data_IF_051849883673
#
_entry.id   IF_051849883673
#
_cell.length_a   1.000
_cell.length_b   1.000
_cell.length_c   1.000
_cell.angle_alpha   90.00
_cell.angle_beta   90.00
_cell.angle_gamma   90.00
#
_symmetry.space_group_name_H-M   'P 1'
#
loop_
_entity.id
_entity.type
_entity.pdbx_description
1 polymer ?
#
# COMPACT_ATOMS: atom_id res chain seq x y z
N UNK A 1 -0.76 0.75 70.45
CA UNK A 1 -1.13 -0.28 70.91
C UNK A 1 -2.50 -0.85 71.70
N UNK A 2 -3.10 -1.96 71.42
CA UNK A 2 -3.03 -3.28 70.15
C UNK A 2 -4.23 -3.57 69.85
N UNK A 3 -4.38 -4.32 69.18
CA UNK A 3 -4.43 -5.97 68.67
C UNK A 3 -4.93 -6.24 67.61
N UNK A 4 -4.50 -6.88 66.62
CA UNK A 4 -3.93 -8.13 66.73
C UNK A 4 -4.73 -9.51 66.43
N UNK A 5 -4.80 -9.90 65.41
CA UNK A 5 -5.03 -11.50 64.75
C UNK A 5 -5.07 -11.79 63.14
N UNK A 6 -3.64 -12.30 62.80
CA UNK A 6 -3.16 -13.28 62.44
C UNK A 6 -4.45 -14.76 61.97
N UNK A 7 -4.05 -15.74 61.25
CA UNK A 7 -3.29 -16.10 60.76
C UNK A 7 -4.02 -16.99 59.44
N UNK A 8 -3.84 -17.43 58.09
CA UNK A 8 -3.46 -18.57 57.99
C UNK A 8 -2.28 -19.30 56.71
N UNK A 9 -1.17 -19.54 56.88
CA UNK A 9 -0.52 -19.92 56.25
C UNK A 9 -0.91 -21.32 55.42
N UNK A 10 -0.32 -21.49 54.00
CA UNK A 10 0.03 -22.71 53.60
C UNK A 10 1.78 -22.70 53.00
N UNK A 11 2.26 -23.72 53.47
CA UNK A 11 3.89 -23.86 53.13
C UNK A 11 3.26 -25.03 52.07
N UNK A 12 4.16 -25.81 51.43
CA UNK A 12 5.15 -26.92 50.85
C UNK A 12 5.71 -26.74 49.94
N UNK A 13 7.10 -26.25 49.67
CA UNK A 13 8.08 -27.05 49.79
C UNK A 13 8.01 -28.58 49.21
N UNK A 14 8.98 -28.87 48.28
CA UNK A 14 9.94 -30.09 48.33
C UNK A 14 9.35 -30.36 46.79
N UNK A 15 10.84 -30.35 45.87
CA UNK A 15 12.18 -30.75 45.88
C UNK A 15 12.14 -32.15 45.20
N UNK A 16 13.01 -32.88 44.42
CA UNK A 16 14.12 -32.23 43.58
C UNK A 16 14.79 -33.63 42.51
N UNK A 17 15.14 -33.29 41.05
CA UNK A 17 16.03 -35.00 40.54
C UNK A 17 15.41 -34.84 39.29
N UNK A 18 16.18 -34.62 38.17
CA UNK A 18 17.42 -35.07 37.67
C UNK A 18 16.79 -36.57 36.99
N UNK A 19 17.81 -36.96 35.38
CA UNK A 19 18.91 -36.52 34.96
C UNK A 19 18.67 -36.71 33.57
N UNK A 20 20.25 -36.67 32.73
CA UNK A 20 20.45 -37.30 31.40
C UNK A 20 19.82 -37.10 29.71
N UNK A 21 20.17 -37.12 29.08
CA UNK A 21 21.60 -36.81 28.36
C UNK A 21 21.26 -37.66 27.31
N UNK A 22 22.24 -37.43 26.35
CA UNK A 22 22.81 -37.52 24.70
C UNK A 22 21.78 -37.93 23.80
N UNK A 23 21.75 -37.47 22.40
CA UNK A 23 23.43 -37.16 21.71
C UNK A 23 23.11 -36.73 20.77
N UNK A 24 24.32 -36.04 20.42
CA UNK A 24 25.06 -35.50 18.92
C UNK A 24 24.69 -36.63 18.08
N UNK A 25 24.54 -36.65 16.59
CA UNK A 25 25.31 -36.32 15.54
C UNK A 25 24.92 -35.29 14.31
N UNK A 26 25.99 -35.18 13.70
CA UNK A 26 26.66 -34.81 12.57
C UNK A 26 26.08 -35.25 11.67
N UNK A 27 25.51 -34.20 10.72
CA UNK A 27 25.40 -34.97 8.76
C UNK A 27 25.98 -33.81 7.86
N UNK A 28 27.25 -34.09 7.51
CA UNK A 28 28.11 -33.33 6.52
C UNK A 28 28.64 -33.99 5.75
N UNK A 29 29.04 -34.04 3.94
CA UNK A 29 28.11 -33.87 2.95
C UNK A 29 28.28 -34.96 2.11
N UNK A 30 27.46 -35.34 1.23
CA UNK A 30 27.81 -36.11 -0.09
C UNK A 30 27.96 -35.48 -1.24
N UNK A 31 29.88 -35.57 -1.73
CA UNK A 31 29.90 -35.01 -2.94
C UNK A 31 30.17 -35.98 -4.21
N UNK A 32 29.57 -36.04 -5.26
CA UNK A 32 29.72 -36.75 -6.47
C UNK A 32 28.75 -36.89 -7.45
N UNK A 33 28.80 -35.74 -8.36
CA UNK A 33 28.62 -35.81 -9.57
C UNK A 33 27.98 -37.09 -10.73
N UNK A 34 27.32 -37.11 -12.04
CA UNK A 34 27.89 -36.43 -13.22
C UNK A 34 26.66 -35.99 -13.74
N UNK A 35 27.78 -35.30 -14.64
CA UNK A 35 27.09 -34.24 -15.78
C UNK A 35 25.44 -34.74 -16.43
N UNK A 36 24.90 -34.11 -16.64
CA UNK A 36 23.31 -33.90 -17.91
C UNK A 36 23.57 -32.91 -18.35
N UNK A 37 23.52 -32.57 -19.74
CA UNK A 37 23.78 -31.63 -20.64
C UNK A 37 22.81 -30.66 -20.51
N UNK A 38 22.96 -29.18 -20.73
CA UNK A 38 22.20 -28.41 -21.02
C UNK A 38 21.39 -28.15 -22.66
N UNK A 39 20.60 -28.13 -23.31
CA UNK A 39 20.06 -28.09 -24.28
C UNK A 39 20.36 -26.32 -24.52
N UNK A 40 21.49 -26.46 -25.76
CA UNK A 40 21.51 -25.27 -26.25
C UNK A 40 20.35 -24.19 -26.75
N UNK A 41 19.92 -22.93 -26.94
CA UNK A 41 19.15 -21.87 -26.74
C UNK A 41 19.62 -21.48 -28.65
N UNK A 42 19.24 -22.16 -29.97
CA UNK A 42 19.35 -21.40 -30.91
C UNK A 42 18.50 -20.34 -31.10
N UNK A 43 19.35 -19.06 -31.62
CA UNK A 43 18.68 -17.82 -32.43
C UNK A 43 18.70 -16.58 -31.57
N UNK A 44 19.82 -15.88 -31.45
CA UNK A 44 19.93 -14.40 -31.75
C UNK A 44 18.78 -13.86 -32.82
N UNK A 45 18.21 -12.90 -32.44
CA UNK A 45 18.06 -11.63 -33.37
C UNK A 45 16.17 -11.37 -32.07
N UNK A 46 16.92 -10.06 -31.35
CA UNK A 46 15.93 -9.37 -30.74
C UNK A 46 16.32 -7.80 -31.08
N UNK A 47 15.75 -7.10 -32.13
CA UNK A 47 15.96 -5.98 -32.30
C UNK A 47 15.47 -5.23 -31.07
N UNK A 48 16.45 -4.25 -30.71
CA UNK A 48 15.83 -3.37 -29.33
C UNK A 48 14.19 -3.15 -29.70
N UNK A 49 13.48 -3.49 -29.04
CA UNK A 49 11.66 -2.89 -28.45
C UNK A 49 12.15 -2.09 -27.01
N UNK A 50 12.17 -1.42 -26.82
CA UNK A 50 12.48 0.23 -25.96
C UNK A 50 11.29 -0.42 -24.74
N UNK A 51 11.88 -0.09 -23.71
CA UNK A 51 10.81 -0.10 -22.54
C UNK A 51 9.65 0.41 -22.71
N UNK A 52 8.35 -0.02 -22.98
CA UNK A 52 6.96 0.66 -22.71
C UNK A 52 7.22 1.36 -21.72
N UNK A 53 7.55 2.65 -21.22
CA UNK A 53 7.42 3.29 -20.31
C UNK A 53 5.95 3.76 -19.46
N UNK A 54 5.55 2.97 -18.71
CA UNK A 54 4.72 3.75 -17.46
C UNK A 54 5.19 3.70 -16.80
N UNK A 55 6.20 5.67 -16.88
CA UNK A 55 7.25 6.11 -15.47
C UNK A 55 5.59 6.64 -14.98
N UNK A 56 5.47 5.79 -13.63
CA UNK A 56 5.17 6.66 -12.68
C UNK A 56 5.78 7.60 -12.03
N UNK A 57 5.79 8.93 -12.79
CA UNK A 57 6.44 9.75 -12.68
C UNK A 57 6.69 10.86 -11.46
N UNK A 58 7.29 10.00 -10.41
CA UNK A 58 7.41 10.75 -9.18
C UNK A 58 8.32 12.19 -9.19
N UNK A 59 8.34 12.91 -10.79
CA UNK A 59 9.38 14.42 -10.64
C UNK A 59 8.10 15.10 -11.33
N UNK A 60 6.73 14.83 -11.68
CA UNK A 60 5.57 15.65 -11.59
C UNK A 60 5.38 16.82 -11.29
N UNK A 61 5.04 16.66 -9.68
CA UNK A 61 4.57 17.30 -8.47
C UNK A 61 5.76 18.88 -8.42
N UNK A 62 7.03 18.31 -8.58
CA UNK A 62 7.68 19.46 -8.56
C UNK A 62 7.44 20.60 -9.79
N UNK A 63 7.61 20.20 -11.23
CA UNK A 63 6.71 20.58 -12.20
C UNK A 63 5.67 21.59 -12.16
N UNK A 64 4.32 20.79 -11.93
CA UNK A 64 3.30 20.98 -11.56
C UNK A 64 2.86 22.33 -10.67
N UNK A 65 3.19 22.47 -9.56
CA UNK A 65 3.32 23.36 -8.00
C UNK A 65 4.04 24.77 -9.09
N UNK A 66 5.25 24.57 -9.88
CA UNK A 66 6.29 25.96 -10.53
C UNK A 66 5.28 26.09 -11.69
N UNK A 67 4.66 25.47 -12.53
CA UNK A 67 3.57 25.95 -13.89
C UNK A 67 2.27 26.64 -13.34
N UNK A 68 2.08 26.63 -12.29
CA UNK A 68 0.67 27.45 -11.56
C UNK A 68 1.27 29.04 -11.22
N UNK A 69 2.87 29.08 -10.85
CA UNK A 69 3.07 30.20 -10.44
C UNK A 69 3.68 31.20 -11.61
N UNK A 70 4.03 30.60 -13.08
CA UNK A 70 4.76 31.20 -13.69
C UNK A 70 3.72 31.48 -14.77
N UNK A 71 2.73 32.99 -14.89
CA UNK A 71 1.97 33.11 -16.09
C UNK A 71 2.31 32.94 -17.92
N UNK A 72 1.15 32.54 -18.08
CA UNK A 72 1.20 32.36 -19.77
C UNK A 72 2.19 33.24 -20.14
N UNK A 73 3.45 33.27 -20.48
CA UNK A 73 3.84 33.93 -21.95
C UNK A 73 5.25 33.00 -22.27
N UNK A 74 5.28 33.19 -24.03
CA UNK A 74 6.47 32.56 -24.22
C UNK A 74 7.55 30.66 -24.31
N UNK A 75 7.00 30.15 -24.67
CA UNK A 75 7.44 28.76 -24.98
C UNK A 75 7.94 28.84 -26.61
N UNK A 76 9.48 28.70 -27.18
CA UNK A 76 9.47 28.52 -28.70
C UNK A 76 9.17 27.10 -29.72
N UNK A 77 8.46 27.47 -30.58
CA UNK A 77 7.66 26.46 -31.73
C UNK A 77 8.40 25.53 -31.98
N UNK A 78 9.59 25.01 -31.37
CA UNK A 78 10.53 23.81 -32.03
C UNK A 78 10.34 22.65 -30.93
N UNK A 79 9.00 22.02 -30.17
CA UNK A 79 9.12 20.98 -29.67
C UNK A 79 7.69 20.72 -29.75
N UNK A 80 7.24 20.90 -30.80
CA UNK A 80 5.70 20.06 -31.47
C UNK A 80 5.97 18.88 -32.46
N UNK A 81 7.25 18.86 -33.25
CA UNK A 81 7.31 17.67 -33.84
C UNK A 81 7.75 16.43 -33.27
N UNK A 82 8.25 16.48 -32.05
CA UNK A 82 8.71 14.70 -31.22
C UNK A 82 7.77 14.15 -30.62
N UNK A 83 7.03 14.73 -30.54
CA UNK A 83 5.76 13.81 -29.60
C UNK A 83 4.62 13.25 -30.04
N UNK A 84 4.61 13.61 -31.72
CA UNK A 84 3.81 12.69 -32.22
C UNK A 84 3.49 11.23 -33.08
N UNK A 85 4.57 10.40 -32.26
CA UNK A 85 5.45 8.86 -32.54
C UNK A 85 5.14 8.03 -31.39
N UNK A 86 4.28 8.11 -30.94
CA UNK A 86 3.84 7.31 -29.82
C UNK A 86 2.72 6.70 -29.30
N UNK A 87 1.46 6.34 -29.98
CA UNK A 87 0.24 5.94 -29.22
C UNK A 87 0.18 5.27 -28.02
N UNK A 88 0.30 5.81 -26.91
CA UNK A 88 0.31 5.31 -25.48
C UNK A 88 -1.29 4.93 -25.35
N UNK A 89 -1.61 4.29 -25.89
CA UNK A 89 -2.97 4.07 -25.28
C UNK A 89 -2.96 3.34 -23.70
N UNK A 90 -3.33 4.37 -22.73
CA UNK A 90 -3.69 4.67 -21.35
C UNK A 90 -5.28 4.44 -21.34
N UNK A 91 -4.81 3.26 -20.53
CA UNK A 91 -6.63 2.91 -20.02
C UNK A 91 -7.32 4.26 -20.04
N UNK A 92 -8.73 4.34 -20.41
CA UNK A 92 -9.61 5.32 -20.35
C UNK A 92 -9.96 5.36 -19.13
N UNK A 93 -9.98 3.78 -18.20
CA UNK A 93 -10.14 3.93 -17.00
C UNK A 93 -9.66 2.81 -15.68
N UNK A 94 -9.22 2.77 -14.71
CA UNK A 94 -8.38 2.07 -14.02
C UNK A 94 -9.72 1.39 -13.08
N UNK A 95 -9.20 0.69 -11.95
CA UNK A 95 -10.15 0.07 -10.93
C UNK A 95 -9.12 0.57 -9.64
N UNK A 96 -9.77 1.51 -8.63
CA UNK A 96 -9.62 1.60 -7.32
C UNK A 96 -10.33 1.07 -6.28
N UNK A 97 -9.55 1.19 -5.25
CA UNK A 97 -10.10 0.65 -3.78
C UNK A 97 -8.83 1.54 -2.64
N UNK A 98 -10.12 2.39 -1.81
CA UNK A 98 -10.02 3.32 -0.70
C UNK A 98 -10.53 2.50 0.71
N UNK A 99 -9.48 1.93 0.83
CA UNK A 99 -9.47 1.48 2.81
C UNK A 99 -9.88 2.65 3.52
N UNK A 100 -10.62 2.54 4.59
CA UNK A 100 -11.50 3.26 5.01
C UNK A 100 -11.79 3.01 6.86
N UNK A 101 -11.73 3.44 7.68
CA UNK A 101 -12.01 3.15 8.83
C UNK A 101 -13.50 2.54 9.19
N UNK A 102 -13.76 1.25 10.23
CA UNK A 102 -15.16 1.09 10.38
C UNK A 102 -16.26 2.37 10.68
N UNK A 103 -17.08 2.16 9.81
CA UNK A 103 -18.26 3.58 9.75
C UNK A 103 -18.45 4.59 8.99
N UNK A 104 -16.82 4.82 8.45
CA UNK A 104 -17.03 5.70 7.14
C UNK A 104 -16.97 5.69 5.86
N UNK A 105 -17.33 4.38 5.37
CA UNK A 105 -17.39 4.13 4.42
C UNK A 105 -18.49 5.26 3.07
N UNK A 106 -19.75 5.33 3.76
CA UNK A 106 -20.12 5.99 3.10
C UNK A 106 -20.01 7.75 2.68
N UNK A 107 -19.46 8.17 4.17
CA UNK A 107 -18.51 9.51 4.03
C UNK A 107 -17.95 9.34 3.17
N UNK A 108 -16.43 8.71 2.91
CA UNK A 108 -16.18 8.48 1.92
C UNK A 108 -16.46 8.35 0.36
N UNK A 109 -17.53 7.23 0.32
CA UNK A 109 -18.03 7.49 -0.98
C UNK A 109 -18.53 8.57 -1.37
N UNK A 110 -19.10 9.72 -1.07
CA UNK A 110 -19.45 11.08 -0.77
C UNK A 110 -18.30 11.59 -1.68
N UNK A 111 -17.29 11.82 -0.76
CA UNK A 111 -15.96 12.12 -1.19
C UNK A 111 -15.41 12.04 -2.49
N UNK A 112 -15.35 11.17 -2.62
CA UNK A 112 -14.98 10.60 -3.73
C UNK A 112 -15.77 10.94 -5.24
N UNK A 113 -16.71 10.79 -4.49
CA UNK A 113 -17.87 11.11 -5.84
C UNK A 113 -17.71 12.48 -5.96
N UNK A 114 -17.62 13.32 -5.48
CA UNK A 114 -17.10 15.16 -5.28
C UNK A 114 -16.01 15.15 -6.26
N UNK A 115 -14.95 14.28 -6.21
CA UNK A 115 -13.75 14.06 -6.55
C UNK A 115 -13.54 13.41 -7.89
N UNK A 116 -14.98 12.85 -8.41
CA UNK A 116 -14.84 12.74 -9.83
C UNK A 116 -14.30 10.86 -10.03
N UNK A 117 -15.11 10.53 -8.97
CA UNK A 117 -14.49 9.29 -9.09
C UNK A 117 -16.34 8.72 -9.67
N UNK A 118 -15.97 7.06 -10.53
CA UNK A 118 -17.16 6.78 -11.27
C UNK A 118 -17.21 5.27 -10.03
N UNK A 119 -18.48 4.60 -10.80
CA UNK A 119 -19.07 3.26 -10.31
C UNK A 119 -18.53 2.85 -8.92
N UNK A 120 -18.95 3.78 -7.55
CA UNK A 120 -18.62 3.36 -6.54
C UNK A 120 -18.88 2.35 -5.51
N UNK A 121 -18.67 1.87 -5.21
CA UNK A 121 -19.07 0.44 -4.59
C UNK A 121 -18.74 0.37 -2.83
N UNK A 122 -19.62 0.61 -1.78
CA UNK A 122 -19.76 0.51 -0.52
C UNK A 122 -19.27 -0.62 -0.48
N UNK A 123 -18.27 -0.63 0.76
CA UNK A 123 -17.98 -2.35 1.15
C UNK A 123 -17.39 -1.89 2.93
N UNK A 124 -17.71 -2.77 3.71
CA UNK A 124 -16.93 -2.36 5.03
C UNK A 124 -16.22 -1.97 5.05
N UNK A 125 -15.12 -2.25 4.61
CA UNK A 125 -13.59 -2.08 4.62
C UNK A 125 -13.11 -0.52 3.58
N UNK A 126 -14.04 -0.13 3.38
CA UNK A 126 -13.79 0.98 2.14
C UNK A 126 -14.72 0.95 1.01
N UNK A 127 -14.32 1.83 0.29
CA UNK A 127 -14.51 2.17 -0.98
C UNK A 127 -13.99 1.52 -2.17
N UNK A 128 -15.49 1.19 -3.36
CA UNK A 128 -14.19 0.27 -4.50
C UNK A 128 -15.02 1.26 -5.46
N UNK A 129 -13.74 1.71 -6.72
CA UNK A 129 -14.18 2.86 -7.73
C UNK A 129 -13.67 2.80 -9.05
N UNK A 130 -14.11 3.35 -9.57
CA UNK A 130 -13.42 3.66 -11.32
C UNK A 130 -12.92 4.70 -11.84
N UNK A 131 -12.13 5.06 -12.58
CA UNK A 131 -11.82 6.24 -13.19
C UNK A 131 -10.88 6.49 -13.86
N UNK A 132 -10.34 7.90 -14.24
CA UNK A 132 -9.16 7.72 -15.33
C UNK A 132 -8.14 7.97 -13.98
N UNK A 133 -6.53 7.54 -14.34
CA UNK A 133 -5.56 7.64 -13.42
C UNK A 133 -5.76 9.07 -12.67
N UNK A 134 -6.15 10.13 -13.47
CA UNK A 134 -5.85 11.77 -12.84
C UNK A 134 -6.21 11.43 -11.58
N UNK A 135 -7.94 10.60 -11.87
CA UNK A 135 -8.75 10.24 -10.53
C UNK A 135 -8.15 9.96 -9.38
N UNK A 136 -7.85 8.95 -9.55
CA UNK A 136 -6.57 8.62 -8.59
C UNK A 136 -5.35 9.26 -8.20
N UNK A 137 -5.02 9.97 -8.31
CA UNK A 137 -3.96 11.26 -8.69
C UNK A 137 -4.81 12.17 -7.31
N UNK A 138 -5.86 12.99 -7.79
CA UNK A 138 -6.54 13.97 -6.78
C UNK A 138 -7.13 12.90 -5.85
N UNK A 139 -7.40 12.02 -5.52
CA UNK A 139 -7.79 10.83 -4.57
C UNK A 139 -6.78 11.10 -3.53
N UNK A 140 -5.00 11.03 -4.06
CA UNK A 140 -4.44 10.78 -3.12
C UNK A 140 -3.90 12.20 -2.26
N UNK A 141 -4.17 13.57 -2.82
CA UNK A 141 -3.87 14.65 -3.05
C UNK A 141 -4.96 15.38 -1.77
N UNK A 142 -6.33 14.93 -2.30
CA UNK A 142 -7.53 15.39 -1.39
C UNK A 142 -8.41 14.72 -0.84
N UNK A 143 -8.06 13.41 -0.58
CA UNK A 143 -9.11 12.63 0.50
C UNK A 143 -8.62 12.89 1.78
N UNK A 144 -9.44 13.22 2.61
CA UNK A 144 -8.95 13.14 3.84
C UNK A 144 -9.57 11.92 4.64
N UNK A 145 -10.61 11.65 4.17
CA UNK A 145 -11.25 9.94 5.03
C UNK A 145 -10.45 9.09 4.22
N UNK A 146 -9.82 8.57 3.40
CA UNK A 146 -9.05 7.49 3.03
C UNK A 146 -7.57 7.51 3.59
N UNK A 147 -7.17 5.56 4.31
CA UNK A 147 -6.14 5.47 4.71
C UNK A 147 -4.92 5.33 3.68
N UNK A 148 -5.45 4.91 2.10
CA UNK A 148 -4.52 4.82 1.26
C UNK A 148 -5.23 4.62 -0.30
N UNK A 149 -4.63 4.46 -1.15
CA UNK A 149 -5.45 4.62 -2.43
C UNK A 149 -4.78 3.45 -3.32
N UNK A 150 -5.60 2.11 -3.72
CA UNK A 150 -4.91 0.87 -3.90
C UNK A 150 -5.67 0.67 -5.26
N UNK A 151 -4.65 1.10 -6.32
CA UNK A 151 -4.92 0.36 -8.26
C UNK A 151 -4.82 -0.90 -7.79
N UNK A 152 -6.35 -1.06 -8.49
CA UNK A 152 -6.29 -2.76 -8.74
C UNK A 152 -5.57 -3.51 -9.71
N UNK A 153 -4.84 -4.06 -9.64
CA UNK A 153 -4.13 -4.75 -11.12
C UNK A 153 -4.90 -6.11 -11.50
N UNK A 154 -4.96 -7.09 -10.30
CA UNK A 154 -5.63 -8.39 -11.16
C UNK A 154 -6.02 -9.00 -10.16
N UNK A 155 -7.18 -9.94 -10.11
CA UNK A 155 -7.76 -10.74 -9.25
C UNK A 155 -7.09 -11.97 -9.86
N UNK A 156 -6.68 -12.70 -8.90
CA UNK A 156 -6.04 -14.35 -9.15
C UNK A 156 -6.44 -15.27 -8.27
N UNK A 157 -6.16 -16.49 -8.68
CA UNK A 157 -6.96 -18.01 -8.07
C UNK A 157 -5.72 -17.54 -7.06
N UNK A 158 -6.31 -18.28 -5.65
CA UNK A 158 -5.66 -18.29 -4.46
C UNK A 158 -5.69 -19.24 -3.26
N UNK A 159 -6.40 -20.77 -4.29
CA UNK A 159 -6.71 -22.15 -4.02
C UNK A 159 -6.02 -22.67 -3.18
N UNK A 160 -4.60 -22.26 -3.76
CA UNK A 160 -2.95 -22.83 -2.99
C UNK A 160 -2.28 -21.48 -3.07
N UNK A 161 -1.35 -21.90 -2.60
CA UNK A 161 0.13 -20.86 -2.60
C UNK A 161 0.78 -21.21 -4.10
N UNK A 162 0.25 -22.15 -4.56
CA UNK A 162 1.51 -22.35 -5.92
C UNK A 162 0.61 -21.55 -6.67
N UNK A 163 -0.60 -21.65 -7.14
CA UNK A 163 -1.44 -21.12 -7.94
C UNK A 163 -1.75 -19.58 -7.53
N UNK A 164 -1.59 -19.22 -6.45
CA UNK A 164 -1.15 -17.17 -6.05
C UNK A 164 0.37 -17.11 -6.50
N UNK A 165 1.28 -17.90 -6.50
CA UNK A 165 2.61 -18.00 -6.94
C UNK A 165 2.53 -18.09 -8.41
N UNK A 166 2.02 -18.50 -8.84
CA UNK A 166 2.26 -18.48 -10.79
C UNK A 166 1.45 -17.52 -11.41
N UNK A 167 0.28 -17.06 -10.40
CA UNK A 167 -0.98 -16.19 -10.55
C UNK A 167 0.08 -14.71 -11.03
N UNK A 168 0.55 -14.92 -9.63
CA UNK A 168 1.25 -13.52 -9.25
C UNK A 168 2.74 -13.38 -10.46
N UNK A 169 3.34 -14.63 -10.53
CA UNK A 169 4.18 -14.21 -11.27
C UNK A 169 4.01 -13.78 -12.95
N UNK A 170 3.23 -14.23 -13.60
CA UNK A 170 2.46 -13.78 -14.90
C UNK A 170 2.02 -12.40 -14.60
N UNK A 171 1.97 -11.49 -14.04
CA UNK A 171 1.98 -10.26 -14.31
C UNK A 171 2.66 -9.48 -14.93
N UNK A 172 2.46 -8.36 -15.60
CA UNK A 172 3.71 -7.75 -16.51
C UNK A 172 4.10 -6.70 -15.61
N UNK A 173 5.20 -7.16 -14.33
CA UNK A 173 5.84 -6.38 -13.75
C UNK A 173 6.56 -5.06 -13.65
N UNK A 174 7.20 -5.64 -15.30
CA UNK A 174 7.83 -4.21 -16.33
C UNK A 174 7.51 -2.94 -16.27
N UNK A 175 6.01 -2.80 -16.09
CA UNK A 175 5.14 -1.72 -16.20
C UNK A 175 5.07 -1.51 -15.33
N UNK A 176 5.56 -1.45 -13.81
CA UNK A 176 5.50 -0.55 -12.88
C UNK A 176 6.59 -0.90 -12.28
N UNK A 177 7.82 -1.56 -12.39
CA UNK A 177 8.77 -1.35 -11.72
C UNK A 177 9.98 -1.67 -12.44
N UNK A 178 10.93 -0.72 -12.01
CA UNK A 178 12.48 -1.52 -12.98
C UNK A 178 12.87 -2.00 -12.52
N UNK A 179 14.00 -3.58 -13.25
CA UNK A 179 14.45 -4.60 -12.15
C UNK A 179 15.57 -4.05 -11.06
N UNK A 180 16.50 -3.46 -11.05
CA UNK A 180 16.92 -2.38 -10.56
C UNK A 180 16.35 -1.96 -8.78
N UNK A 181 14.70 -1.97 -8.81
CA UNK A 181 14.17 -1.19 -8.38
C UNK A 181 13.88 -2.00 -6.63
N UNK A 182 13.26 -1.18 -6.02
CA UNK A 182 12.68 -2.19 -4.57
C UNK A 182 11.40 -2.17 -4.18
N UNK A 183 11.27 -3.47 -3.86
CA UNK A 183 9.27 -3.91 -3.58
C UNK A 183 9.40 -3.98 -2.29
N UNK A 184 8.10 -3.54 -1.50
CA UNK A 184 7.48 -4.11 -0.31
C UNK A 184 6.20 -5.07 -0.39
N UNK A 185 6.21 -6.17 0.19
CA UNK A 185 4.50 -6.69 0.37
C UNK A 185 3.94 -6.51 1.32
N UNK A 186 2.70 -6.14 0.92
CA UNK A 186 1.75 -5.99 2.28
C UNK A 186 0.73 -7.11 2.11
N UNK A 187 0.33 -8.50 2.71
CA UNK A 187 -1.00 -9.10 2.47
C UNK A 187 -1.77 -9.44 3.96
N UNK A 188 -3.13 -9.29 3.24
CA UNK A 188 -4.22 -9.21 4.27
C UNK A 188 -5.24 -10.34 3.95
N UNK A 189 -5.42 -11.00 5.04
CA UNK A 189 -6.28 -11.94 5.39
C UNK A 189 -5.46 -13.42 5.52
N UNK A 190 -6.35 -14.47 5.22
CA UNK A 190 -5.56 -15.71 5.91
C UNK A 190 -7.10 -17.04 4.90
N UNK A 191 -6.51 -18.04 4.59
CA UNK A 191 -7.39 -19.22 4.22
C UNK A 191 -6.75 -20.32 4.61
N UNK A 192 -7.15 -21.64 4.77
CA UNK A 192 -7.10 -23.12 4.70
C UNK A 192 -5.25 -23.29 4.32
N UNK A 193 -5.51 -22.81 3.10
CA UNK A 193 -3.85 -22.49 1.83
C UNK A 193 -2.87 -21.90 2.67
N UNK A 194 -3.25 -20.64 2.92
CA UNK A 194 -2.32 -19.50 3.38
C UNK A 194 -2.97 -19.10 4.30
N UNK A 195 -2.64 -19.58 5.56
CA UNK A 195 -2.75 -19.73 7.37
C UNK A 195 -2.28 -18.77 8.10
N UNK A 196 -0.75 -18.49 7.47
CA UNK A 196 -0.16 -16.80 7.65
C UNK A 196 -0.07 -15.85 6.70
N UNK A 197 -0.37 -14.71 7.07
CA UNK A 197 -0.14 -13.52 6.18
C UNK A 197 1.79 -13.43 5.47
N UNK A 198 2.40 -13.50 6.47
CA UNK A 198 3.78 -13.40 6.51
C UNK A 198 3.72 -14.24 5.20
N UNK A 199 3.59 -15.55 5.46
CA UNK A 199 4.32 -16.60 4.67
C UNK A 199 3.29 -16.41 2.94
N UNK A 200 1.97 -15.77 3.15
CA UNK A 200 1.69 -15.16 1.61
C UNK A 200 2.29 -14.09 1.18
N UNK A 201 2.91 -13.21 1.91
CA UNK A 201 3.83 -11.75 1.18
C UNK A 201 5.08 -12.49 1.08
N UNK A 202 5.58 -13.27 1.42
CA UNK A 202 6.54 -14.03 1.58
C UNK A 202 6.47 -14.85 -0.23
N UNK A 203 5.65 -15.33 -0.30
CA UNK A 203 5.42 -16.11 -1.19
C UNK A 203 5.20 -15.03 -2.75
N UNK A 204 4.35 -14.12 -2.76
CA UNK A 204 4.09 -13.12 -3.17
C UNK A 204 5.44 -12.32 -3.75
N UNK A 205 6.50 -12.10 -2.77
CA UNK A 205 7.69 -11.64 -2.82
C UNK A 205 8.67 -12.45 -4.12
N UNK A 206 8.47 -13.47 -3.64
CA UNK A 206 9.58 -14.52 -4.20
C UNK A 206 8.98 -14.82 -6.20
N UNK A 207 7.89 -14.52 -5.81
CA UNK A 207 7.06 -14.73 -7.24
C UNK A 207 7.24 -13.85 -8.39
N UNK A 208 7.87 -12.53 -7.51
CA UNK A 208 8.05 -11.05 -7.97
C UNK A 208 9.46 -10.86 -8.09
N UNK A 209 10.28 -11.43 -7.68
CA UNK A 209 11.87 -11.58 -7.81
C UNK A 209 11.90 -12.57 -8.70
N UNK A 210 11.37 -13.61 -8.57
CA UNK A 210 11.52 -14.43 -9.96
C UNK A 210 11.80 -13.80 -11.07
N UNK A 211 9.95 -13.57 -11.54
CA UNK A 211 9.64 -12.73 -12.45
C UNK A 211 10.99 -11.55 -13.42
N UNK A 212 11.78 -11.45 -12.40
CA UNK A 212 12.55 -10.22 -12.85
C UNK A 212 13.97 -11.02 -12.95
N UNK A 213 14.01 -12.04 -12.40
CA UNK A 213 15.15 -12.44 -12.23
C UNK A 213 15.35 -13.56 -13.47
N UNK A 214 14.10 -14.28 -13.95
CA UNK A 214 14.37 -15.23 -15.52
C UNK A 214 13.97 -13.93 -16.48
N UNK A 215 13.42 -13.15 -16.72
CA UNK A 215 13.17 -11.99 -17.63
C UNK A 215 14.07 -10.77 -17.82
N UNK A 216 14.78 -10.77 -16.73
CA UNK A 216 15.65 -9.47 -17.04
C UNK A 216 17.24 -9.30 -16.14
N UNK A 217 17.59 -10.63 -15.56
CA UNK A 217 18.87 -11.38 -14.98
C UNK A 217 19.29 -10.50 -14.03
N UNK A 218 18.14 -9.78 -13.42
CA UNK A 218 18.16 -8.98 -11.61
C UNK A 218 17.82 -9.20 -11.11
N UNK A 219 18.35 -9.01 -10.00
CA UNK A 219 16.97 -9.49 -8.87
C UNK A 219 16.94 -7.88 -8.00
N UNK A 220 15.78 -7.95 -8.31
CA UNK A 220 15.28 -6.48 -6.92
C UNK A 220 15.43 -6.70 -5.64
N UNK A 221 15.67 -5.53 -4.92
CA UNK A 221 16.09 -5.69 -3.54
C UNK A 221 14.54 -5.34 -2.54
N UNK A 222 14.69 -5.35 -1.54
CA UNK A 222 13.46 -5.00 -0.45
C UNK A 222 13.59 -4.25 0.42
N UNK A 223 13.23 -2.97 -0.09
CA UNK A 223 13.02 -1.88 1.05
C UNK A 223 11.58 -2.08 1.44
N UNK A 224 11.32 -1.58 2.82
CA UNK A 224 9.78 -2.06 3.90
C UNK A 224 9.21 -0.26 3.97
N UNK A 225 10.29 0.54 4.24
CA UNK A 225 10.24 1.85 4.61
C UNK A 225 9.94 3.00 3.23
N UNK A 226 11.12 2.69 2.07
CA UNK A 226 10.51 3.68 0.85
C UNK A 226 10.92 2.83 0.07
N UNK A 227 9.76 1.89 -0.49
CA UNK A 227 9.68 1.31 -1.56
C UNK A 227 9.35 1.93 -2.74
N UNK A 228 10.08 1.41 -3.93
CA UNK A 228 9.80 1.54 -5.10
C UNK A 228 8.07 1.48 -5.85
N UNK A 229 7.79 -0.34 -5.55
CA UNK A 229 6.79 -0.45 -5.33
C UNK A 229 6.42 -1.00 -4.30
N UNK A 230 4.93 -0.45 -3.81
CA UNK A 230 4.44 -1.40 -2.67
C UNK A 230 3.39 -2.30 -3.70
N UNK A 231 3.17 -3.39 -3.06
CA UNK A 231 2.45 -4.49 -3.56
C UNK A 231 1.25 -4.50 -2.14
N UNK A 232 0.00 -4.44 -2.36
CA UNK A 232 -0.81 -5.26 -1.60
C UNK A 232 -1.70 -6.03 -2.17
N UNK A 233 -2.04 -7.38 -1.35
CA UNK A 233 -2.60 -8.43 -1.51
C UNK A 233 -3.95 -8.35 -0.52
N UNK A 234 -5.29 -8.54 -0.77
CA UNK A 234 -6.35 -9.04 0.09
C UNK A 234 -6.93 -10.13 -0.66
N UNK A 235 -6.83 -11.37 0.65
CA UNK A 235 -7.43 -12.56 0.24
C UNK A 235 -8.54 -12.68 0.33
N UNK A 236 -9.07 -13.07 -0.35
CA UNK A 236 -10.78 -13.70 -0.33
C UNK A 236 -10.74 -15.45 0.06
N UNK A 237 -11.96 -15.87 0.09
CA UNK A 237 -11.99 -17.07 0.01
C UNK A 237 -11.97 -17.46 -1.39
N UNK A 238 -10.76 -18.22 -1.98
CA UNK A 238 -10.54 -18.98 -3.31
C UNK A 238 -10.21 -18.24 -4.31
N UNK A 239 -9.72 -16.60 -3.74
CA UNK A 239 -9.10 -15.67 -5.09
C UNK A 239 -8.52 -14.78 -4.36
N UNK A 240 -7.12 -14.25 -4.89
CA UNK A 240 -6.52 -13.14 -3.85
C UNK A 240 -6.94 -11.57 -5.07
N UNK A 241 -6.65 -10.30 -4.23
CA UNK A 241 -7.14 -9.39 -5.31
C UNK A 241 -5.59 -8.49 -4.97
N UNK A 242 -4.90 -8.53 -6.28
CA UNK A 242 -2.97 -7.88 -6.57
C UNK A 242 -3.94 -6.39 -6.71
N UNK A 243 -3.05 -5.71 -6.12
CA UNK A 243 -2.94 -3.89 -6.15
C UNK A 243 -1.45 -3.40 -5.89
N UNK A 244 -1.77 -2.32 -6.69
CA UNK A 244 -0.39 -1.19 -6.33
C UNK A 244 -0.84 -0.40 -5.09
N UNK A 245 -0.21 0.09 -4.09
CA UNK A 245 -0.35 1.58 -3.42
C UNK A 245 0.14 2.63 -4.04
N UNK A 246 -0.63 3.54 -4.15
CA UNK A 246 -0.23 4.93 -5.41
C UNK A 246 -0.17 5.75 -3.69
N UNK A 247 -0.34 5.78 -2.98
CA UNK A 247 0.19 7.14 -1.60
C UNK A 247 1.45 6.57 -1.07
N UNK A 248 1.72 5.57 -1.09
CA UNK A 248 3.21 5.45 -0.81
C UNK A 248 3.10 5.17 1.11
N UNK A 249 3.22 6.31 1.50
CA UNK A 249 2.95 6.56 3.32
C UNK A 249 1.00 6.60 3.52
N UNK A 250 0.61 5.82 4.74
CA UNK A 250 -0.93 5.89 5.01
C UNK A 250 -1.16 7.78 4.89
N UNK A 251 -1.94 8.07 3.79
CA UNK A 251 -2.54 9.00 3.68
C UNK A 251 -2.92 10.33 5.46
N UNK A 252 -3.32 9.17 6.28
CA UNK A 252 -3.63 9.85 7.70
C UNK A 252 -1.89 10.80 8.01
N UNK A 253 -1.00 10.37 7.72
CA UNK A 253 0.23 10.71 7.65
C UNK A 253 0.45 12.10 6.86
N UNK A 254 -0.17 13.50 7.16
CA UNK A 254 -0.11 14.74 6.85
C UNK A 254 1.32 14.99 6.59
N UNK A 255 2.06 14.93 7.98
CA UNK A 255 3.60 15.81 7.49
C UNK A 255 2.89 16.19 9.13
N UNK A 256 2.36 17.08 9.60
CA UNK A 256 2.30 17.83 10.37
C UNK A 256 2.35 17.56 11.99
N UNK A 257 2.53 16.40 12.27
CA UNK A 257 3.08 15.93 13.60
C UNK A 257 4.45 15.46 13.69
N UNK A 258 5.18 16.47 14.63
CA UNK A 258 6.31 16.72 14.94
C UNK A 258 7.07 15.31 16.07
N UNK A 259 5.45 15.66 17.31
CA UNK A 259 5.86 14.62 18.11
C UNK A 259 4.86 13.39 18.73
N UNK A 260 4.93 12.71 18.78
CA UNK A 260 3.76 11.56 19.09
C UNK A 260 3.61 11.69 20.73
N UNK A 261 2.32 12.09 20.84
CA UNK A 261 1.73 11.73 22.33
C UNK A 261 0.99 10.60 22.72
N UNK A 262 1.03 10.32 23.51
CA UNK A 262 0.32 9.16 24.29
C UNK A 262 -0.98 8.57 23.05
N UNK A 263 -0.99 7.98 22.44
CA UNK A 263 -2.41 7.44 21.92
C UNK A 263 -3.33 8.53 20.67
N UNK A 264 -2.42 9.35 19.85
CA UNK A 264 -3.23 10.38 19.36
C UNK A 264 -4.59 9.56 18.53
N UNK A 265 -5.49 10.28 18.19
CA UNK A 265 -6.43 10.63 17.55
C UNK A 265 -6.03 10.57 15.89
N UNK A 266 -6.46 9.17 15.36
CA UNK A 266 -6.10 9.12 13.72
C UNK A 266 -6.63 10.67 12.42
N UNK A 267 -5.90 11.04 11.86
CA UNK A 267 -6.11 12.22 11.11
C UNK A 267 -7.78 12.16 10.80
N UNK A 268 -7.76 10.91 9.94
CA UNK A 268 -8.55 10.60 9.05
C UNK A 268 -9.98 10.30 9.84
N UNK A 269 -9.67 9.94 10.76
CA UNK A 269 -10.81 9.91 11.76
C UNK A 269 -11.75 11.05 12.46
N UNK A 270 -9.75 11.85 12.95
CA UNK A 270 -10.62 13.71 13.41
C UNK A 270 -11.68 14.28 11.99
N UNK A 271 -11.14 14.13 10.68
CA UNK A 271 -11.60 14.82 9.58
C UNK A 271 -13.47 13.64 9.48
N UNK A 272 -13.34 12.86 9.42
CA UNK A 272 -14.63 11.99 9.68
C UNK A 272 -15.74 12.63 10.40
N UNK A 273 -14.84 12.85 11.68
CA UNK A 273 -15.72 13.36 12.72
C UNK A 273 -16.59 14.67 12.58
N UNK A 274 -15.29 15.34 11.84
CA UNK A 274 -15.87 16.68 11.33
C UNK A 274 -16.76 16.76 10.48
N UNK A 275 -16.50 16.11 9.54
CA UNK A 275 -17.75 15.79 8.13
C UNK A 275 -19.28 15.17 8.78
N UNK A 276 -19.16 14.52 9.53
CA UNK A 276 -19.99 14.12 10.30
C UNK A 276 -20.83 14.80 11.13
N UNK A 277 -20.12 15.83 11.80
CA UNK A 277 -20.56 16.80 12.58
C UNK A 277 -21.05 18.16 11.32
N UNK A 278 -20.87 18.10 10.63
CA UNK A 278 -21.26 19.14 9.81
C UNK A 278 -20.37 20.45 9.52
N UNK A 279 -19.11 20.34 9.78
CA UNK A 279 -18.25 21.38 10.07
C UNK A 279 -17.90 22.00 9.13
N UNK A 280 -17.96 21.41 7.66
CA UNK A 280 -17.72 21.94 6.24
C UNK A 280 -18.81 23.21 5.89
N UNK A 281 -19.90 22.85 6.50
CA UNK A 281 -21.44 23.76 6.45
C UNK A 281 -21.05 24.96 7.42
N UNK A 282 -20.80 24.66 8.45
CA UNK A 282 -20.78 25.73 9.40
C UNK A 282 -19.25 26.20 9.68
N UNK A 283 -18.37 26.02 9.03
CA UNK A 283 -16.93 26.71 8.67
C UNK A 283 -17.69 27.94 7.30
N UNK A 284 -18.09 27.08 6.70
CA UNK A 284 -18.77 28.19 5.30
C UNK A 284 -19.35 29.34 5.80
N UNK A 285 -20.45 28.96 6.70
CA UNK A 285 -21.34 30.15 7.06
C UNK A 285 -20.54 31.12 8.17
N UNK A 286 -19.04 31.14 8.36
CA UNK A 286 -18.24 31.37 9.18
C UNK A 286 -18.39 31.20 10.81
N UNK A 287 -18.70 30.03 11.45
CA UNK A 287 -19.26 29.47 12.64
C UNK A 287 -17.76 29.05 13.28
N UNK A 288 -17.80 29.27 14.70
CA UNK A 288 -16.07 28.39 14.97
C UNK A 288 -16.36 27.28 15.27
N UNK A 289 -14.99 26.58 15.97
CA UNK A 289 -14.72 25.40 16.13
C UNK A 289 -14.12 25.46 17.45
N UNK A 290 -14.40 24.67 18.58
CA UNK A 290 -13.87 24.82 19.72
C UNK A 290 -14.01 23.12 20.60
N UNK A 291 -12.71 22.98 20.96
CA UNK A 291 -12.66 21.50 21.85
C UNK A 291 -11.87 21.73 22.74
N UNK A 292 -12.73 21.33 23.89
CA UNK A 292 -12.14 21.89 25.18
C UNK A 292 -11.12 20.95 26.05
N UNK A 293 -11.09 19.91 25.06
CA UNK A 293 -10.00 18.78 25.84
C UNK A 293 -9.14 18.69 24.14
N UNK A 294 -8.61 19.22 23.75
CA UNK A 294 -8.34 19.03 22.44
C UNK A 294 -6.96 18.00 21.99
N UNK A 295 -5.81 17.83 23.24
CA UNK A 295 -4.71 17.32 23.19
C UNK A 295 -3.97 17.57 22.57
N UNK A 296 -3.39 16.74 21.11
CA UNK A 296 -2.42 17.25 20.57
C UNK A 296 -3.28 17.77 19.39
N UNK A 297 -4.35 18.47 19.38
CA UNK A 297 -4.64 19.87 18.45
C UNK A 297 -5.35 18.72 16.96
N UNK A 298 -5.41 17.28 17.14
CA UNK A 298 -5.54 17.05 16.15
C UNK A 298 -6.68 17.43 15.31
N UNK A 299 -7.96 17.49 15.88
CA UNK A 299 -9.66 17.83 15.38
C UNK A 299 -9.38 19.29 15.01
N UNK A 300 -9.04 20.06 15.70
CA UNK A 300 -8.88 21.56 15.52
C UNK A 300 -8.22 21.47 14.23
N UNK A 301 -7.16 21.17 14.30
CA UNK A 301 -6.40 20.94 12.61
C UNK A 301 -6.66 20.49 11.68
N UNK A 302 -7.24 19.40 11.98
CA UNK A 302 -8.85 18.74 10.51
C UNK A 302 -9.00 19.57 10.34
N UNK A 303 -10.25 20.18 11.23
CA UNK A 303 -10.99 21.51 10.97
C UNK A 303 -10.66 22.96 10.58
N UNK A 304 -9.57 23.71 10.97
CA UNK A 304 -8.89 24.46 9.95
C UNK A 304 -8.59 24.15 8.57
N UNK A 305 -8.02 23.25 8.40
CA UNK A 305 -7.45 22.84 6.95
C UNK A 305 -9.03 22.58 6.26
N UNK A 306 -9.74 22.02 6.84
CA UNK A 306 -11.35 22.04 5.76
C UNK A 306 -11.79 23.41 5.55
N UNK A 307 -11.55 24.19 6.56
CA UNK A 307 -12.13 25.40 6.36
C UNK A 307 -11.46 26.34 5.40
N UNK A 308 -10.12 26.12 5.80
CA UNK A 308 -9.12 26.91 4.75
C UNK A 308 -8.69 26.67 3.32
N UNK A 309 -9.57 25.09 2.76
CA UNK A 309 -9.52 24.52 1.22
C UNK A 309 -9.85 25.62 0.38
N UNK A 310 -10.21 27.33 0.20
CA UNK A 310 -11.14 27.85 -0.49
C UNK A 310 -9.81 27.89 -1.80
#
# INVERSE_FOLDING_TARGET
MPTFLRSRLYHREGKVHAAAGLGVQAFRPFRGAPDAAAPHCPHAHLRSCGPRRILIVRETVAFWVTFEREGKDSLPHERSRLLQSGNSVTPTSYTFFAPASRGIAPLLAQELRDLGAESLEEHRAGVGFSGPLATGYRVCLWSRLASRLLLVLARVDATTADTLYEGIRSLPWRDHMAPSGTLAVSFNGTSEAIRNSHFGALRVKDAVVDYFLDRCGERPSVDLERPSLRINIHLYPGQAVVSLDLSGQPLHRRGYRVETVAAPLKENLAAAILVRAGWPAVAAAGGGLVDLMCGSGTLLIEGAWMAADR
#
